data_IF_435429140649
#
_entry.id   IF_435429140649
#
_cell.length_a   1.000
_cell.length_b   1.000
_cell.length_c   1.000
_cell.angle_alpha   90.00
_cell.angle_beta   90.00
_cell.angle_gamma   90.00
#
_symmetry.space_group_name_H-M   'P 1'
#
loop_
_entity.id
_entity.type
_entity.pdbx_description
1 polymer ?
#
# COMPACT_ATOMS: atom_id res chain seq x y z
N UNK A 1 13.44 -22.68 -36.59
CA UNK A 1 12.91 -22.32 -35.68
C UNK A 1 12.24 -22.15 -34.22
N UNK A 2 13.10 -22.68 -33.06
CA UNK A 2 13.19 -22.30 -32.04
C UNK A 2 13.63 -20.49 -31.89
N UNK A 3 14.75 -20.28 -32.26
CA UNK A 3 15.23 -19.48 -32.09
C UNK A 3 14.68 -18.08 -32.69
N UNK A 4 13.72 -18.05 -33.36
CA UNK A 4 13.06 -17.39 -34.50
C UNK A 4 11.92 -17.40 -33.64
N UNK A 5 11.64 -18.15 -33.30
CA UNK A 5 10.00 -18.21 -31.93
C UNK A 5 10.36 -17.20 -31.15
N UNK A 6 11.28 -17.40 -30.30
CA UNK A 6 11.50 -16.80 -28.97
C UNK A 6 12.17 -15.37 -29.62
N UNK A 7 13.13 -15.16 -30.43
CA UNK A 7 13.13 -13.61 -30.88
C UNK A 7 11.82 -13.06 -31.24
N UNK A 8 10.88 -13.72 -32.16
CA UNK A 8 9.39 -12.82 -31.81
C UNK A 8 8.94 -12.64 -30.80
N UNK A 9 9.28 -13.87 -30.12
CA UNK A 9 8.03 -13.42 -28.64
C UNK A 9 8.79 -11.96 -27.86
N UNK A 10 9.91 -11.90 -27.86
CA UNK A 10 10.93 -11.11 -26.81
C UNK A 10 11.01 -9.78 -27.85
N UNK A 11 10.80 -9.96 -29.11
CA UNK A 11 10.52 -8.53 -29.57
C UNK A 11 9.02 -7.67 -29.40
N UNK A 12 8.02 -8.72 -29.23
CA UNK A 12 6.68 -8.26 -29.10
C UNK A 12 6.79 -8.44 -27.20
N UNK A 13 7.27 -8.68 -26.44
CA UNK A 13 7.07 -8.33 -24.95
C UNK A 13 7.81 -6.96 -25.14
N UNK A 14 8.86 -6.66 -25.83
CA UNK A 14 9.79 -5.13 -25.88
C UNK A 14 8.58 -4.47 -26.33
N UNK A 15 8.58 -4.48 -27.39
CA UNK A 15 7.27 -3.44 -28.17
C UNK A 15 5.63 -3.23 -27.02
N UNK A 16 5.27 -4.33 -26.68
CA UNK A 16 4.31 -4.09 -25.72
C UNK A 16 4.86 -3.50 -24.28
N UNK A 17 5.67 -3.59 -23.67
CA UNK A 17 6.28 -2.92 -22.67
C UNK A 17 6.74 -1.32 -23.23
N UNK A 18 7.11 -1.07 -23.74
CA UNK A 18 7.59 0.23 -24.80
C UNK A 18 6.31 1.39 -24.58
N UNK A 19 4.71 0.69 -25.04
CA UNK A 19 3.70 1.01 -24.82
C UNK A 19 3.74 1.20 -23.64
N UNK A 20 3.42 0.64 -23.12
CA UNK A 20 3.23 0.95 -21.58
C UNK A 20 3.83 1.89 -20.82
N UNK A 21 5.11 1.98 -21.09
CA UNK A 21 6.22 2.54 -20.47
C UNK A 21 5.88 4.35 -21.37
N UNK A 22 5.58 4.06 -22.61
CA UNK A 22 5.51 5.55 -22.87
C UNK A 22 4.11 6.43 -22.17
N UNK A 23 3.63 5.98 -21.17
CA UNK A 23 2.29 6.81 -20.47
C UNK A 23 3.34 7.53 -19.71
N UNK A 24 4.42 7.68 -19.19
CA UNK A 24 5.55 8.17 -18.64
C UNK A 24 6.23 9.89 -19.40
N UNK A 25 5.90 9.73 -20.45
CA UNK A 25 6.37 11.11 -21.24
C UNK A 25 5.43 10.97 -23.00
N UNK A 26 4.25 12.08 -22.94
CA UNK A 26 3.47 12.16 -23.92
C UNK A 26 4.29 12.59 -25.48
N UNK A 27 4.97 12.69 -25.16
CA UNK A 27 5.66 13.09 -26.92
C UNK A 27 6.40 11.82 -27.27
N UNK A 28 6.95 11.15 -26.93
CA UNK A 28 7.21 9.38 -26.82
C UNK A 28 5.64 8.68 -27.02
N UNK A 29 4.79 8.88 -26.55
CA UNK A 29 3.62 8.16 -26.43
C UNK A 29 2.95 8.59 -28.17
N UNK A 30 3.11 9.75 -28.62
CA UNK A 30 2.66 10.11 -30.00
C UNK A 30 3.37 9.89 -31.07
N UNK A 31 5.05 9.53 -30.52
CA UNK A 31 5.90 8.98 -31.91
C UNK A 31 5.69 7.17 -31.80
N UNK A 32 4.98 6.57 -31.48
CA UNK A 32 4.96 5.30 -31.30
C UNK A 32 4.28 4.70 -32.50
N UNK A 33 5.30 3.62 -33.29
CA UNK A 33 4.47 2.86 -34.21
C UNK A 33 3.25 2.59 -34.10
N UNK A 34 1.69 2.54 -35.10
CA UNK A 34 0.59 2.20 -34.74
C UNK A 34 0.24 0.73 -35.11
N UNK A 35 1.66 -0.24 -35.21
CA UNK A 35 1.92 -1.54 -34.93
C UNK A 35 1.79 -1.95 -33.83
N UNK A 36 2.97 -1.16 -33.10
CA UNK A 36 3.07 -1.64 -31.71
C UNK A 36 2.09 -1.61 -30.98
N UNK A 37 1.36 -0.39 -30.92
CA UNK A 37 -0.12 -0.20 -30.56
C UNK A 37 -1.01 -0.96 -30.39
N UNK A 38 -1.44 -1.48 -31.59
CA UNK A 38 -1.87 -2.73 -32.26
C UNK A 38 -1.85 -3.76 -31.38
N UNK A 39 -0.40 -4.59 -31.46
CA UNK A 39 -0.36 -5.25 -30.73
C UNK A 39 -0.01 -5.78 -29.58
N UNK A 40 0.03 -4.77 -28.63
CA UNK A 40 -0.41 -4.32 -27.46
C UNK A 40 -1.79 -4.49 -27.38
N UNK A 41 -2.83 -3.59 -27.87
CA UNK A 41 -4.38 -3.61 -27.72
C UNK A 41 -4.64 -5.38 -27.96
N UNK A 42 -3.97 -5.98 -28.89
CA UNK A 42 -4.52 -7.63 -28.85
C UNK A 42 -3.98 -8.47 -28.15
N UNK A 43 -3.44 -8.13 -26.88
CA UNK A 43 -2.81 -8.62 -26.44
C UNK A 43 -3.11 -8.68 -24.75
N UNK A 44 -3.34 -7.02 -24.34
CA UNK A 44 -3.83 -6.67 -23.44
C UNK A 44 -4.55 -7.83 -22.56
N UNK A 45 -5.65 -8.17 -22.60
CA UNK A 45 -6.43 -9.28 -22.10
C UNK A 45 -5.08 -10.00 -21.37
N UNK A 46 -3.91 -10.64 -21.59
CA UNK A 46 -3.45 -11.68 -20.83
C UNK A 46 -2.26 -10.47 -19.79
N UNK A 47 -2.86 -8.97 -20.52
CA UNK A 47 -1.91 -8.51 -18.97
C UNK A 47 -0.56 -8.84 -18.90
N UNK A 48 0.29 -9.32 -20.54
CA UNK A 48 2.02 -9.57 -20.35
C UNK A 48 2.73 -8.19 -20.02
N UNK A 49 2.21 -7.17 -20.58
CA UNK A 49 3.03 -5.95 -20.06
C UNK A 49 1.33 -5.26 -18.85
N UNK A 50 1.88 -4.50 -17.99
CA UNK A 50 1.59 -3.49 -17.78
C UNK A 50 1.99 -2.40 -17.42
N UNK A 51 1.30 -1.12 -17.73
CA UNK A 51 1.80 -0.04 -17.02
C UNK A 51 1.98 -0.23 -15.23
N UNK A 52 2.92 0.52 -14.47
CA UNK A 52 3.14 0.38 -13.19
C UNK A 52 2.30 2.02 -13.35
N UNK A 53 0.89 2.09 -12.99
CA UNK A 53 0.31 3.42 -12.53
C UNK A 53 -0.34 3.34 -11.72
N UNK A 54 0.03 3.49 -10.51
CA UNK A 54 -1.23 3.50 -9.05
C UNK A 54 -1.86 4.91 -9.15
N UNK A 55 -0.98 5.51 -9.65
CA UNK A 55 -2.27 6.81 -9.38
C UNK A 55 -1.21 8.03 -10.67
N UNK A 56 -1.59 8.25 -11.82
CA UNK A 56 -1.01 8.94 -12.51
C UNK A 56 -1.00 10.71 -11.79
N UNK A 57 -1.68 10.67 -11.26
CA UNK A 57 -2.05 12.10 -10.19
C UNK A 57 -2.29 11.71 -9.11
N UNK A 58 -2.02 12.13 -8.03
CA UNK A 58 -2.67 11.92 -6.50
C UNK A 58 -3.15 13.69 -6.48
N UNK A 59 -4.19 14.03 -6.91
CA UNK A 59 -4.60 15.34 -6.44
C UNK A 59 -4.61 15.47 -5.22
N UNK A 60 -4.03 16.53 -4.32
CA UNK A 60 -3.99 17.12 -2.91
C UNK A 60 -5.34 17.41 -2.60
N UNK A 61 -6.09 17.17 -1.14
CA UNK A 61 -7.49 17.84 -1.41
C UNK A 61 -7.71 19.68 -0.75
N UNK A 62 -8.79 19.35 -0.40
CA UNK A 62 -9.01 21.17 -0.07
C UNK A 62 -9.23 22.35 -1.05
N UNK A 63 -9.57 22.56 -0.52
CA UNK A 63 -10.22 24.46 -1.39
C UNK A 63 -9.84 25.85 -0.30
N UNK A 64 -9.18 26.18 -0.73
CA UNK A 64 -9.22 27.84 -0.45
C UNK A 64 -10.12 28.93 -1.16
N UNK A 65 -10.28 29.64 -0.53
CA UNK A 65 -11.41 30.58 -0.91
C UNK A 65 -10.75 32.03 -0.72
N UNK A 66 -10.37 32.77 -1.56
CA UNK A 66 -9.50 33.74 -1.40
C UNK A 66 -10.71 35.07 -0.87
N UNK A 67 -10.15 35.93 -0.64
CA UNK A 67 -10.45 37.27 -0.29
C UNK A 67 -11.68 38.16 -1.09
N UNK A 68 -11.25 37.58 -2.50
CA UNK A 68 -11.65 37.69 -3.83
C UNK A 68 -12.99 37.07 -4.15
N UNK A 69 -13.28 36.00 -3.05
CA UNK A 69 -14.54 34.89 -3.63
C UNK A 69 -14.31 33.33 -4.70
N UNK A 70 -12.65 33.49 -4.72
CA UNK A 70 -12.15 32.52 -5.75
C UNK A 70 -11.67 31.39 -5.12
N UNK A 71 -12.81 30.37 -5.27
CA UNK A 71 -11.77 29.21 -4.31
C UNK A 71 -10.78 28.55 -5.73
N UNK A 72 -10.11 28.70 -4.93
CA UNK A 72 -8.86 27.64 -5.32
C UNK A 72 -8.51 25.97 -4.85
N UNK A 73 -7.95 25.12 -5.69
CA UNK A 73 -7.37 23.70 -5.43
C UNK A 73 -6.48 24.12 -4.75
N UNK A 74 -6.17 23.39 -2.98
CA UNK A 74 -4.76 23.14 -2.56
C UNK A 74 -4.59 21.48 -2.91
N UNK A 75 -3.53 21.59 -2.82
CA UNK A 75 -2.75 20.43 -3.29
C UNK A 75 -2.07 19.97 -1.62
N UNK A 76 -3.56 19.81 -0.53
CA UNK A 76 -3.36 19.24 0.47
C UNK A 76 -3.27 17.61 0.63
N UNK A 77 -2.57 17.12 1.88
CA UNK A 77 -2.91 15.79 1.89
C UNK A 77 -3.81 15.39 3.36
N UNK A 78 -4.81 14.70 3.29
CA UNK A 78 -5.73 14.23 4.26
C UNK A 78 -4.93 13.19 5.17
N UNK A 79 -4.78 13.31 6.60
CA UNK A 79 -4.03 12.74 7.09
C UNK A 79 -4.86 12.17 8.78
N UNK A 80 -4.80 11.14 9.33
CA UNK A 80 -6.15 11.07 10.01
C UNK A 80 -4.87 10.70 11.08
N UNK A 81 -4.61 11.81 12.33
CA UNK A 81 -4.26 11.11 13.40
C UNK A 81 -5.04 10.12 14.32
N UNK A 82 -4.79 9.85 15.00
CA UNK A 82 -4.98 8.72 15.95
C UNK A 82 -4.31 9.41 17.46
N UNK A 83 -5.15 9.62 18.41
CA UNK A 83 -5.05 10.19 19.45
C UNK A 83 -5.32 9.54 20.70
N UNK A 84 -4.29 8.81 21.67
CA UNK A 84 -5.08 8.28 22.81
C UNK A 84 -4.98 9.08 24.53
N UNK A 85 -6.26 8.38 25.35
CA UNK A 85 -5.88 9.52 26.68
C UNK A 85 -5.79 8.70 27.55
N UNK A 86 -5.24 8.97 29.07
CA UNK A 86 -5.07 7.83 29.99
C UNK A 86 -5.56 8.26 31.53
N UNK A 87 -6.48 9.69 31.23
CA UNK A 87 -6.71 10.43 32.05
C UNK A 87 -8.06 11.41 32.02
N UNK A 88 -9.32 10.26 31.64
CA UNK A 88 -10.65 10.42 31.01
C UNK A 88 -10.86 11.38 30.09
N UNK A 89 -9.91 11.80 28.95
CA UNK A 89 -9.91 12.83 27.68
C UNK A 89 -8.82 14.15 28.13
N UNK A 90 -8.35 14.49 29.73
CA UNK A 90 -7.62 15.41 29.62
C UNK A 90 -6.85 15.96 29.16
N UNK A 91 -5.92 14.54 28.68
CA UNK A 91 -4.63 14.93 27.63
C UNK A 91 -4.83 13.72 26.36
N UNK A 92 -4.72 14.00 25.41
CA UNK A 92 -4.40 13.19 24.45
C UNK A 92 -3.08 13.24 24.09
N UNK A 93 -2.33 12.09 23.25
CA UNK A 93 -1.20 11.94 22.90
C UNK A 93 -1.45 11.08 21.60
N UNK A 94 -0.84 11.48 20.51
CA UNK A 94 -0.52 11.03 18.74
C UNK A 94 -0.10 9.53 19.21
N UNK A 95 -0.42 8.84 18.24
CA UNK A 95 0.19 7.71 17.96
C UNK A 95 0.88 7.77 16.59
N UNK A 96 1.81 7.87 16.65
CA UNK A 96 3.38 7.84 15.63
C UNK A 96 3.20 6.69 14.74
N UNK A 97 3.04 6.93 13.19
CA UNK A 97 3.25 6.27 11.76
C UNK A 97 4.74 6.05 11.58
N UNK A 98 4.99 4.73 10.88
CA UNK A 98 6.71 4.84 10.76
C UNK A 98 7.13 5.67 8.97
N UNK A 99 5.71 5.93 8.52
CA UNK A 99 6.27 6.66 7.36
C UNK A 99 5.23 7.53 6.59
N UNK A 100 3.73 7.62 6.91
CA UNK A 100 2.98 8.46 6.97
C UNK A 100 3.30 9.85 7.76
N UNK A 101 2.81 11.12 7.32
CA UNK A 101 3.37 12.19 7.80
C UNK A 101 2.55 12.32 9.13
N UNK A 102 2.60 12.75 9.90
CA UNK A 102 2.40 13.37 11.76
C UNK A 102 2.76 14.54 12.33
N UNK A 103 4.19 14.17 12.61
CA UNK A 103 5.12 15.11 13.36
C UNK A 103 5.56 16.29 12.29
N UNK A 104 4.52 17.90 12.38
CA UNK A 104 4.81 18.52 11.34
C UNK A 104 6.55 18.24 10.90
N UNK A 105 7.61 18.44 11.81
CA UNK A 105 9.22 18.60 12.30
C UNK A 105 9.69 17.11 11.06
N UNK A 106 9.24 16.31 11.02
CA UNK A 106 10.21 15.17 10.37
C UNK A 106 9.07 15.52 8.85
N UNK A 107 10.76 14.87 8.10
CA UNK A 107 11.18 15.09 7.04
C UNK A 107 10.22 13.51 6.40
N UNK A 108 9.81 13.78 5.12
CA UNK A 108 9.35 12.11 4.34
C UNK A 108 10.50 11.81 4.08
N UNK A 109 10.28 10.32 4.49
CA UNK A 109 10.91 9.28 4.35
C UNK A 109 11.05 8.61 2.81
N UNK A 110 12.18 7.75 2.46
CA UNK A 110 12.44 7.88 1.32
C UNK A 110 11.58 5.81 1.47
N UNK A 111 10.72 5.32 1.07
CA UNK A 111 10.09 4.24 1.39
C UNK A 111 10.66 3.00 0.45
N UNK A 112 10.45 3.90 -1.23
CA UNK A 112 10.83 2.35 -2.31
C UNK A 112 11.75 2.06 -1.75
N UNK A 113 12.05 -0.12 -2.11
CA UNK A 113 10.78 -0.10 -2.68
C UNK A 113 9.84 -0.79 -1.93
N UNK A 114 9.59 -0.59 -0.64
CA UNK A 114 8.84 -0.89 0.98
C UNK A 114 7.65 -0.37 0.21
N UNK A 115 6.37 -0.87 0.37
CA UNK A 115 5.06 -0.65 0.14
C UNK A 115 4.45 -0.57 1.82
N UNK A 116 4.33 0.18 2.63
CA UNK A 116 4.28 0.30 3.95
C UNK A 116 2.35 0.57 3.80
N UNK A 117 1.66 -1.09 4.05
CA UNK A 117 0.41 -1.38 3.76
C UNK A 117 -0.53 -0.22 4.67
N UNK A 118 -0.50 -0.53 6.28
CA UNK A 118 -1.27 0.42 6.75
C UNK A 118 -1.51 2.09 6.36
N UNK A 119 0.21 2.47 6.49
CA UNK A 119 0.48 3.88 6.41
C UNK A 119 -0.64 4.67 4.90
N UNK A 120 -0.27 3.63 3.91
CA UNK A 120 -0.88 3.86 2.70
C UNK A 120 -2.47 3.33 2.99
N UNK A 121 -3.12 3.27 3.62
CA UNK A 121 -4.50 2.46 3.92
C UNK A 121 -4.65 3.47 4.58
N UNK A 122 -4.32 4.44 5.74
CA UNK A 122 -4.84 5.54 6.26
C UNK A 122 -5.17 6.73 5.28
N UNK A 123 -4.40 7.01 4.13
CA UNK A 123 -4.84 7.74 3.37
C UNK A 123 -6.02 7.56 2.27
N UNK A 124 -6.69 6.66 2.26
CA UNK A 124 -7.39 6.08 1.68
C UNK A 124 -8.69 6.27 2.46
N UNK A 125 -8.64 5.79 4.26
CA UNK A 125 -9.67 5.93 4.96
C UNK A 125 -10.19 7.52 5.07
N UNK A 126 -8.87 8.48 5.06
CA UNK A 126 -8.71 9.54 4.94
C UNK A 126 -10.04 10.37 4.42
N UNK A 127 -9.80 10.11 2.82
CA UNK A 127 -11.05 10.14 1.88
C UNK A 127 -12.53 9.68 2.05
N UNK A 128 -12.46 9.46 2.85
CA UNK A 128 -14.21 8.95 3.15
C UNK A 128 -14.16 9.12 4.44
N UNK A 129 -15.16 8.42 5.32
CA UNK A 129 -15.71 8.05 6.77
C UNK A 129 -15.55 6.94 7.29
N UNK A 130 -15.35 6.90 8.54
CA UNK A 130 -14.66 5.73 9.25
C UNK A 130 -15.54 4.80 9.55
N UNK A 131 -16.67 5.57 9.36
CA UNK A 131 -18.03 3.87 9.01
C UNK A 131 -17.53 3.02 7.47
N UNK A 132 -16.89 3.73 6.62
CA UNK A 132 -16.40 3.14 5.21
C UNK A 132 -15.21 2.19 5.52
N UNK A 133 -14.85 2.51 6.47
CA UNK A 133 -13.45 2.05 7.35
C UNK A 133 -13.29 0.94 8.27
N UNK A 134 -14.32 -0.15 8.32
CA UNK A 134 -14.19 -0.94 9.63
C UNK A 134 -12.89 -1.44 10.23
N UNK A 135 -12.08 -1.17 9.51
CA UNK A 135 -10.88 -2.32 9.73
C UNK A 135 -10.15 -1.23 10.71
N UNK A 136 -10.15 0.15 10.52
CA UNK A 136 -9.96 1.14 11.09
C UNK A 136 -10.05 1.33 12.55
N UNK A 137 -11.74 0.97 12.85
CA UNK A 137 -12.55 0.59 14.33
C UNK A 137 -11.54 -0.47 14.76
N UNK A 138 -11.63 -1.77 13.66
CA UNK A 138 -10.91 -2.57 14.65
C UNK A 138 -9.32 -2.37 14.98
N UNK A 139 -8.34 -1.81 14.33
CA UNK A 139 -7.47 -1.13 14.66
C UNK A 139 -7.40 -0.30 15.91
N UNK A 140 -8.31 0.37 15.61
CA UNK A 140 -8.84 1.28 17.06
C UNK A 140 -8.65 0.13 18.50
N UNK A 141 -9.43 -0.75 18.23
CA UNK A 141 -9.93 -1.77 19.26
C UNK A 141 -8.97 -2.77 19.80
N UNK A 142 -7.62 -2.77 18.63
CA UNK A 142 -6.91 -3.90 19.21
C UNK A 142 -5.68 -2.55 19.70
N UNK A 143 -5.45 -1.06 19.24
CA UNK A 143 -4.91 -0.38 20.23
C UNK A 143 -5.38 -0.33 22.27
N UNK A 144 -6.42 -0.44 21.73
CA UNK A 144 -7.34 -0.36 22.71
C UNK A 144 -7.05 -1.45 24.44
N UNK A 145 -6.79 -2.93 23.58
CA UNK A 145 -6.38 -3.78 24.19
C UNK A 145 -5.17 -3.75 24.53
N UNK A 146 -4.36 -3.22 23.97
CA UNK A 146 -2.76 -2.99 24.13
C UNK A 146 -1.98 -4.04 23.50
N UNK A 147 -2.48 -4.91 21.88
CA UNK A 147 -1.93 -5.96 21.32
C UNK A 147 -0.70 -5.46 20.68
N UNK A 148 0.14 -6.02 21.31
CA UNK A 148 1.75 -5.91 20.96
C UNK A 148 2.09 -6.14 19.48
N UNK A 149 1.34 -7.12 18.78
CA UNK A 149 1.00 -7.16 17.20
C UNK A 149 1.30 -6.15 16.36
N UNK A 150 -0.10 -5.21 17.22
CA UNK A 150 -0.82 -4.14 16.08
C UNK A 150 0.17 -3.04 16.35
N UNK A 151 0.69 -2.97 17.69
CA UNK A 151 1.33 -1.74 17.77
C UNK A 151 3.28 -1.86 17.19
N UNK A 152 3.79 -2.86 16.65
CA UNK A 152 4.48 -3.34 15.79
C UNK A 152 4.30 -2.80 14.69
N UNK A 153 2.83 -2.05 14.22
CA UNK A 153 3.01 -2.31 12.73
C UNK A 153 2.70 -0.05 13.01
N UNK A 154 2.82 0.20 13.96
CA UNK A 154 3.14 1.52 14.37
C UNK A 154 4.69 2.13 14.44
N UNK A 155 5.23 2.94 14.63
CA UNK A 155 6.33 3.87 14.93
C UNK A 155 6.79 3.00 16.58
N UNK A 156 7.27 1.81 16.89
CA UNK A 156 7.45 1.64 18.11
C UNK A 156 8.08 2.15 19.08
N UNK A 157 8.64 3.58 18.39
CA UNK A 157 9.57 4.18 19.19
C UNK A 157 9.43 5.57 19.90
N UNK A 158 8.36 5.98 19.72
CA UNK A 158 7.28 6.84 19.97
C UNK A 158 6.18 6.66 20.50
N UNK A 159 6.28 5.42 21.26
CA UNK A 159 4.55 5.13 21.35
C UNK A 159 4.43 5.56 22.93
N UNK A 160 3.25 6.64 22.75
CA UNK A 160 3.42 7.04 24.08
C UNK A 160 2.45 5.59 25.21
N UNK A 161 2.21 4.85 24.58
CA UNK A 161 1.73 4.46 25.62
C UNK A 161 2.46 2.56 25.70
N UNK A 162 3.17 2.79 25.89
CA UNK A 162 4.47 1.71 26.64
C UNK A 162 3.94 0.67 27.66
N UNK A 163 3.53 1.34 28.75
CA UNK A 163 3.34 0.71 29.93
C UNK A 163 1.83 -0.17 30.25
N UNK A 164 1.28 0.75 29.38
CA UNK A 164 -0.32 0.52 29.30
C UNK A 164 -1.21 0.90 28.25
N UNK A 165 -1.84 0.42 27.94
CA UNK A 165 -3.01 0.77 26.94
C UNK A 165 -3.51 2.20 27.37
N UNK A 166 -4.38 3.32 26.41
CA UNK A 166 -4.53 4.06 26.58
C UNK A 166 -6.27 3.95 26.82
N UNK A 167 -7.29 4.91 27.57
CA UNK A 167 -8.16 4.71 27.90
C UNK A 167 -9.56 4.92 26.91
N UNK A 168 -9.40 5.92 25.89
CA UNK A 168 -9.78 5.97 25.23
C UNK A 168 -9.21 6.35 24.14
N UNK A 169 -9.30 6.19 22.38
CA UNK A 169 -8.80 6.54 20.97
C UNK A 169 -9.34 7.24 20.95
N UNK A 170 -9.24 8.38 20.37
CA UNK A 170 -10.13 9.53 19.15
C UNK A 170 -8.99 9.43 17.94
N UNK A 171 -9.72 9.55 16.81
CA UNK A 171 -9.19 10.33 15.42
C UNK A 171 -10.06 11.36 15.31
N UNK A 172 -8.84 12.14 14.45
CA UNK A 172 -8.74 13.70 14.02
C UNK A 172 -8.37 13.65 12.65
N UNK A 173 -8.94 14.62 11.52
CA UNK A 173 -8.63 15.09 10.33
C UNK A 173 -8.13 16.19 10.19
N UNK A 174 -6.40 16.23 9.42
CA UNK A 174 -5.90 17.19 9.54
C UNK A 174 -5.72 17.39 7.76
N UNK A 175 -5.59 18.07 7.35
CA UNK A 175 -4.75 18.75 6.14
C UNK A 175 -3.43 19.07 6.30
N UNK A 176 -2.53 18.50 5.77
CA UNK A 176 -1.05 18.24 5.26
C UNK A 176 -0.80 19.27 3.76
N UNK A 177 -0.09 20.42 4.17
CA UNK A 177 0.67 20.84 3.08
C UNK A 177 1.94 20.64 3.47
N UNK A 178 2.87 21.15 2.54
CA UNK A 178 4.59 21.30 2.67
C UNK A 178 4.98 22.53 3.04
N UNK A 179 5.71 22.95 3.84
CA UNK A 179 6.59 24.14 3.79
C UNK A 179 7.16 24.17 2.36
N UNK A 180 7.95 25.59 2.08
CA UNK A 180 8.51 25.85 0.78
C UNK A 180 9.77 26.78 1.34
N UNK A 181 10.77 26.84 0.55
CA UNK A 181 11.94 27.58 0.55
C UNK A 181 11.11 29.15 -0.16
N UNK A 182 11.95 30.22 0.57
CA UNK A 182 11.73 31.54 -0.36
C UNK A 182 12.05 32.20 -1.42
N UNK A 183 11.83 31.04 -2.55
CA UNK A 183 11.98 31.32 -3.86
C UNK A 183 10.44 32.10 -4.86
N UNK A 184 11.12 33.07 -6.06
CA UNK A 184 9.82 33.81 -6.34
C UNK A 184 8.65 32.48 -7.31
N UNK A 185 8.91 31.54 -7.64
CA UNK A 185 7.83 30.44 -7.88
C UNK A 185 7.13 30.07 -6.88
N UNK A 186 7.24 29.62 -5.27
CA UNK A 186 7.05 29.20 -4.13
C UNK A 186 6.00 30.61 -3.80
N UNK A 187 6.72 32.05 -3.73
CA UNK A 187 6.07 32.99 -3.19
C UNK A 187 4.43 33.33 -4.16
N UNK A 188 4.38 32.49 -5.75
CA UNK A 188 3.43 32.49 -6.66
C UNK A 188 2.24 31.82 -6.46
N UNK A 189 2.35 30.87 -5.18
CA UNK A 189 1.41 29.63 -4.50
C UNK A 189 0.83 30.50 -3.59
N UNK A 190 -0.84 30.47 -3.86
CA UNK A 190 -1.50 31.29 -2.61
C UNK A 190 -1.57 30.53 -1.12
N UNK A 191 -1.31 31.13 -0.12
CA UNK A 191 -1.39 30.24 0.81
C UNK A 191 -0.27 29.35 1.73
N UNK A 192 0.69 29.44 0.84
CA UNK A 192 1.47 28.53 0.89
C UNK A 192 2.63 28.96 1.99
N UNK A 193 3.11 27.84 3.25
CA UNK A 193 3.60 28.53 4.26
C UNK A 193 5.30 28.74 3.37
N UNK A 194 5.64 30.19 3.52
CA UNK A 194 7.51 30.00 2.92
C UNK A 194 8.43 30.24 4.43
N UNK A 195 9.34 29.70 4.08
CA UNK A 195 10.37 29.30 5.25
C UNK A 195 11.53 30.57 5.01
N UNK A 196 11.21 31.61 6.71
CA UNK A 196 12.18 32.57 6.50
C UNK A 196 13.45 32.28 6.62
N UNK A 197 13.86 31.22 6.93
CA UNK A 197 15.52 30.59 7.61
C UNK A 197 14.97 29.51 6.72
N UNK A 198 16.17 29.17 5.96
CA UNK A 198 16.93 27.57 5.57
C UNK A 198 17.14 26.42 6.49
N UNK A 199 17.00 27.00 7.73
CA UNK A 199 17.31 26.07 8.45
C UNK A 199 16.27 25.84 9.93
N UNK A 200 14.58 26.12 9.21
CA UNK A 200 13.55 25.96 10.17
C UNK A 200 13.78 24.42 9.66
N UNK A 201 13.31 23.32 10.54
CA UNK A 201 13.18 22.19 10.85
C UNK A 201 11.46 21.58 10.24
N UNK A 202 10.84 22.80 10.39
CA UNK A 202 9.58 22.63 9.78
C UNK A 202 8.92 21.70 8.15
N UNK A 203 8.96 20.79 8.59
CA UNK A 203 8.62 20.28 6.98
C UNK A 203 7.46 20.55 6.74
N UNK A 204 6.09 20.19 7.20
CA UNK A 204 4.89 20.64 7.17
C UNK A 204 4.08 21.17 7.51
N UNK A 205 3.31 21.95 7.14
CA UNK A 205 1.86 23.10 8.11
C UNK A 205 1.09 21.95 8.38
N UNK A 206 0.41 21.74 9.53
CA UNK A 206 -1.38 20.93 9.41
C UNK A 206 -2.28 22.31 9.40
N UNK A 207 -3.42 22.03 9.30
CA UNK A 207 -4.70 22.10 9.03
C UNK A 207 -5.97 21.26 9.88
N UNK A 208 -6.68 21.64 10.77
CA UNK A 208 -7.53 20.98 11.53
C UNK A 208 -8.89 20.80 10.53
N UNK A 209 -9.51 19.82 10.57
CA UNK A 209 -10.28 20.06 9.61
C UNK A 209 -11.75 19.82 10.28
N UNK A 210 -11.21 18.03 11.02
CA UNK A 210 -13.06 17.98 11.56
C UNK A 210 -11.74 16.93 12.95
N UNK A 211 -12.79 16.36 13.76
CA UNK A 211 -13.45 15.01 14.32
C UNK A 211 -13.90 14.21 13.17
N UNK A 212 -12.41 13.10 13.35
CA UNK A 212 -12.49 12.04 12.05
C UNK A 212 -13.63 10.66 12.83
N UNK A 213 -13.05 10.00 13.98
CA UNK A 213 -13.81 9.41 14.78
C UNK A 213 -13.94 9.72 15.96
N UNK A 214 -15.20 9.67 16.69
CA UNK A 214 -15.27 9.73 17.93
C UNK A 214 -14.18 9.38 19.09
N UNK A 215 -14.14 9.43 20.08
CA UNK A 215 -13.59 8.62 21.06
C UNK A 215 -13.81 7.19 21.35
N UNK A 216 -13.37 5.97 21.34
CA UNK A 216 -13.52 5.34 21.55
C UNK A 216 -13.07 4.58 22.88
N UNK A 217 -13.94 3.82 23.60
CA UNK A 217 -13.87 4.04 25.33
C UNK A 217 -13.12 2.42 25.16
N UNK A 218 -11.96 1.72 26.08
CA UNK A 218 -11.69 0.80 26.31
C UNK A 218 -12.89 0.10 27.02
N UNK A 219 -12.74 -1.34 26.66
CA UNK A 219 -14.09 -2.25 27.53
C UNK A 219 -15.62 -1.45 26.48
N UNK A 220 -16.24 -0.98 25.89
CA UNK A 220 -17.18 -0.46 25.11
C UNK A 220 -17.59 -1.75 24.49
N UNK A 221 -19.15 -2.01 25.11
CA UNK A 221 -19.48 -3.21 24.65
C UNK A 221 -20.10 -3.12 23.08
N UNK A 222 -20.36 -1.96 22.98
CA UNK A 222 -20.69 -1.42 21.39
C UNK A 222 -19.67 -1.77 20.32
N UNK A 223 -18.44 -1.29 21.03
CA UNK A 223 -17.15 -1.42 20.48
C UNK A 223 -17.18 -3.30 20.20
N UNK A 224 -17.48 -3.68 20.98
CA UNK A 224 -17.29 -5.00 20.97
C UNK A 224 -17.93 -6.24 19.92
N UNK A 225 -19.43 -5.37 20.29
CA UNK A 225 -20.49 -6.33 19.31
C UNK A 225 -20.32 -5.64 17.93
N UNK A 226 -19.31 -4.22 17.60
CA UNK A 226 -19.35 -4.11 15.86
C UNK A 226 -17.71 -5.00 15.60
N UNK A 227 -16.84 -4.98 16.57
CA UNK A 227 -15.93 -6.06 15.96
C UNK A 227 -16.55 -7.11 15.52
N UNK A 228 -16.75 -8.47 16.80
CA UNK A 228 -17.78 -9.13 16.68
C UNK A 228 -18.18 -9.79 15.27
N UNK A 229 -18.84 -8.26 14.88
CA UNK A 229 -19.99 -8.73 14.08
C UNK A 229 -19.04 -8.85 12.17
N UNK A 230 -17.77 -7.74 12.26
CA UNK A 230 -17.18 -7.91 11.04
C UNK A 230 -15.82 -8.53 11.40
N UNK A 231 -15.17 -9.29 12.58
CA UNK A 231 -14.44 -10.31 12.51
C UNK A 231 -14.87 -11.45 13.31
N UNK A 232 -15.97 -12.26 13.10
CA UNK A 232 -16.33 -12.76 13.25
C UNK A 232 -14.96 -14.21 14.48
N UNK A 233 -15.13 -14.34 15.85
CA UNK A 233 -14.35 -15.54 15.83
C UNK A 233 -14.21 -16.38 15.52
N UNK A 234 -13.48 -17.37 14.96
CA UNK A 234 -13.27 -18.59 13.85
C UNK A 234 -13.52 -19.67 14.47
N UNK A 235 -15.21 -19.79 14.41
CA UNK A 235 -15.96 -21.15 14.58
C UNK A 235 -14.76 -22.31 14.93
N UNK A 236 -14.61 -22.89 16.16
CA UNK A 236 -12.98 -23.80 15.57
C UNK A 236 -13.65 -24.84 14.79
N UNK A 237 -12.65 -24.30 13.70
CA UNK A 237 -12.82 -25.29 12.58
C UNK A 237 -12.04 -26.39 12.97
N UNK A 238 -12.17 -27.74 13.11
CA UNK A 238 -11.42 -29.28 13.23
C UNK A 238 -9.84 -29.04 12.79
N UNK A 239 -9.12 -29.25 13.03
CA UNK A 239 -7.70 -28.84 12.77
C UNK A 239 -7.82 -29.82 11.20
N UNK A 240 -7.70 -29.68 9.69
CA UNK A 240 -7.60 -30.96 9.02
C UNK A 240 -6.06 -31.20 9.47
N UNK A 241 -6.28 -32.53 9.32
CA UNK A 241 -5.07 -33.23 10.06
C UNK A 241 -3.88 -32.71 8.89
N UNK A 242 -2.90 -32.12 9.18
CA UNK A 242 -1.99 -31.13 8.57
C UNK A 242 -0.65 -32.67 7.91
N UNK A 243 -1.15 -33.63 6.99
CA UNK A 243 -0.31 -34.30 6.47
C UNK A 243 0.20 -34.60 5.42
N UNK A 244 -0.79 -34.36 4.40
CA UNK A 244 -1.00 -33.52 2.92
C UNK A 244 -0.34 -32.33 2.59
N UNK A 245 0.04 -31.40 3.04
CA UNK A 245 1.18 -30.35 2.93
C UNK A 245 2.20 -30.37 2.95
N UNK A 246 2.77 -31.67 4.05
CA UNK A 246 3.80 -31.83 4.33
C UNK A 246 4.57 -32.69 2.77
N UNK A 247 4.41 -33.22 1.76
CA UNK A 247 4.52 -34.08 0.93
C UNK A 247 5.20 -33.03 -0.41
N UNK A 248 3.82 -32.03 -0.25
CA UNK A 248 4.11 -31.00 -1.62
C UNK A 248 4.95 -30.04 -0.83
N UNK A 249 5.44 -29.73 0.03
CA UNK A 249 6.47 -28.75 0.45
C UNK A 249 7.87 -29.12 0.52
N UNK A 250 7.99 -30.54 1.17
CA UNK A 250 9.01 -31.66 0.86
C UNK A 250 9.52 -31.50 -1.09
N UNK A 251 8.68 -31.60 -1.79
CA UNK A 251 8.45 -32.04 -2.77
C UNK A 251 9.08 -30.28 -3.72
N UNK A 252 8.29 -29.02 -3.08
CA UNK A 252 9.17 -28.24 -3.55
C UNK A 252 10.83 -27.86 -3.18
N UNK A 253 10.87 -27.93 -2.42
CA UNK A 253 12.20 -27.69 -1.71
C UNK A 253 13.21 -28.37 -1.68
N UNK A 254 13.30 -29.94 -2.82
CA UNK A 254 13.83 -30.70 -3.00
C UNK A 254 14.20 -29.78 -4.65
N UNK A 255 12.92 -29.65 -5.81
CA UNK A 255 13.30 -29.05 -6.28
C UNK A 255 13.83 -27.79 -6.43
N UNK A 256 13.91 -27.22 -5.58
CA UNK A 256 14.43 -26.01 -5.41
C UNK A 256 15.97 -26.04 -4.74
N UNK A 257 16.41 -27.13 -4.11
CA UNK A 257 17.60 -27.36 -4.23
C UNK A 257 18.20 -27.60 -5.48
N UNK A 258 18.00 -28.66 -5.91
CA UNK A 258 18.45 -28.85 -7.56
C UNK A 258 18.27 -27.77 -8.55
N UNK A 259 17.40 -26.98 -8.65
CA UNK A 259 17.98 -25.65 -9.57
C UNK A 259 18.65 -24.96 -8.42
N UNK A 260 18.89 -24.46 -7.42
CA UNK A 260 19.80 -23.74 -6.68
C UNK A 260 21.67 -24.48 -6.78
N UNK A 261 21.18 -25.79 -6.79
CA UNK A 261 22.89 -26.58 -6.78
C UNK A 261 23.60 -26.96 -7.39
N UNK A 262 22.89 -26.37 -8.80
CA UNK A 262 23.47 -26.82 -10.60
C UNK A 262 24.47 -25.28 -10.41
N UNK A 263 25.42 -25.13 -10.93
CA UNK A 263 26.52 -24.24 -11.29
C UNK A 263 25.95 -23.77 -13.02
N UNK A 264 25.52 -22.63 -12.71
CA UNK A 264 25.01 -21.80 -13.66
C UNK A 264 25.89 -21.37 -14.75
N UNK A 265 26.07 -21.93 -15.58
CA UNK A 265 26.35 -21.09 -16.93
C UNK A 265 26.04 -19.98 -17.24
N UNK A 266 26.32 -18.73 -17.69
CA UNK A 266 26.38 -17.40 -17.91
C UNK A 266 25.13 -17.61 -18.82
N UNK A 267 24.91 -18.39 -19.74
CA UNK A 267 23.65 -18.34 -20.76
C UNK A 267 22.53 -19.04 -20.20
N UNK A 268 22.46 -20.38 -19.02
CA UNK A 268 21.08 -20.70 -18.47
C UNK A 268 20.99 -19.09 -17.62
N UNK A 269 21.69 -18.04 -16.86
CA UNK A 269 21.02 -17.05 -16.43
C UNK A 269 20.30 -16.48 -17.32
N UNK A 270 20.86 -16.07 -18.28
CA UNK A 270 20.52 -15.08 -19.15
C UNK A 270 18.89 -15.75 -20.29
N UNK A 271 19.09 -17.20 -20.33
CA UNK A 271 17.23 -18.01 -20.30
C UNK A 271 16.70 -17.87 -19.51
N UNK A 272 17.23 -17.84 -17.62
CA UNK A 272 15.99 -17.97 -16.60
C UNK A 272 15.52 -16.80 -16.62
N UNK A 273 16.07 -15.65 -16.54
CA UNK A 273 15.43 -14.29 -16.73
C UNK A 273 14.58 -13.80 -17.50
N UNK A 274 14.63 -14.62 -19.29
CA UNK A 274 13.79 -14.44 -20.08
C UNK A 274 12.49 -15.29 -19.97
N UNK A 275 12.52 -16.45 -19.14
CA UNK A 275 11.61 -17.81 -18.95
C UNK A 275 11.03 -17.16 -17.40
N UNK A 276 11.41 -16.64 -16.39
CA UNK A 276 10.27 -16.10 -15.26
C UNK A 276 9.45 -15.42 -15.73
N UNK A 277 8.72 -15.34 -17.13
CA UNK A 277 7.08 -15.06 -16.86
C UNK A 277 6.49 -15.92 -17.49
N UNK A 278 6.64 -17.04 -18.53
CA UNK A 278 5.76 -18.15 -18.60
C UNK A 278 6.14 -19.59 -17.54
N UNK A 279 7.06 -19.90 -16.96
CA UNK A 279 7.00 -20.93 -15.86
C UNK A 279 6.06 -21.19 -14.82
N UNK A 280 5.19 -20.01 -14.11
CA UNK A 280 4.27 -20.15 -13.26
C UNK A 280 2.99 -20.61 -13.99
N UNK A 281 2.59 -20.52 -15.71
CA UNK A 281 1.45 -21.07 -15.74
C UNK A 281 1.85 -22.30 -16.72
N UNK A 282 2.93 -22.55 -16.43
CA UNK A 282 2.95 -24.41 -17.42
C UNK A 282 3.20 -25.19 -16.10
N UNK A 283 3.18 -24.55 -14.31
CA UNK A 283 3.19 -25.35 -13.77
C UNK A 283 2.06 -25.44 -13.08
N UNK A 284 1.35 -24.79 -13.31
CA UNK A 284 -0.13 -24.29 -12.91
C UNK A 284 -0.80 -25.33 -13.80
N UNK A 285 -0.56 -25.28 -14.91
CA UNK A 285 -1.03 -26.44 -15.95
C UNK A 285 -0.62 -27.96 -15.75
N UNK A 286 0.39 -28.13 -15.41
CA UNK A 286 0.89 -29.73 -15.13
C UNK A 286 0.25 -30.12 -13.89
N UNK A 287 0.28 -28.78 -12.37
CA UNK A 287 -0.83 -29.32 -11.20
C UNK A 287 -1.61 -29.39 -11.75
N UNK A 288 -2.98 -28.84 -12.16
CA UNK A 288 -3.99 -29.13 -12.79
C UNK A 288 -4.42 -30.63 -13.71
N UNK A 289 -2.89 -31.36 -14.22
CA UNK A 289 -3.45 -32.57 -14.39
C UNK A 289 -2.75 -33.57 -13.70
N UNK A 290 -1.88 -33.79 -12.80
CA UNK A 290 -1.78 -34.52 -11.62
C UNK A 290 -2.94 -34.49 -10.63
N UNK A 291 -3.55 -33.76 -10.87
CA UNK A 291 -4.81 -33.46 -10.36
C UNK A 291 -6.35 -34.16 -10.82
N UNK A 292 -6.12 -34.88 -11.87
CA UNK A 292 -7.42 -35.70 -12.81
C UNK A 292 -6.97 -37.03 -12.56
N UNK A 293 -5.97 -37.43 -11.75
CA UNK A 293 -5.61 -38.78 -11.70
C UNK A 293 -6.14 -39.21 -10.59
N UNK A 294 -6.43 -38.75 -9.87
CA UNK A 294 -7.86 -39.19 -8.63
C UNK A 294 -8.91 -39.62 -8.67
N UNK A 295 -9.39 -41.36 -9.28
CA UNK A 295 -10.49 -41.63 -8.97
C UNK A 295 -11.23 -41.65 -7.84
N UNK A 296 -11.90 -40.89 -7.44
CA UNK A 296 -13.00 -40.94 -5.77
C UNK A 296 -13.64 -42.17 -6.10
N UNK A 297 -13.36 -43.41 -5.27
CA UNK A 297 -14.32 -44.26 -5.32
C UNK A 297 -14.89 -43.59 -3.58
N UNK A 298 -16.38 -43.79 -3.78
CA UNK A 298 -17.13 -43.57 -2.70
C UNK A 298 -17.88 -44.84 -2.17
N UNK A 299 -17.48 -44.79 -0.26
CA UNK A 299 -18.15 -46.14 0.28
C UNK A 299 -18.87 -45.00 1.19
#
# INVERSE_FOLDING_TARGET
>A
MYLLTTTLASLWVFASSAVTLSALDQSYQQSLPSHAVSMYRLTEKYRITSAYGLFRSMTGVGSVQLDDGQHYSVVARPEIILEGTKDGGLTWEEYHFKYKPGDVNSAPRLVAPLHPRLDWQMWFAALGDYQSAPWLVHLVAKLLDGSPDVKKLLDSTRDPFLDSPPDAIRAQLYYYDFTRLNTSWNRALPMSKILDNSSDPQWWTRTFVREYMPALERGNPSLAAFVQHHWPAPVSKLSPTITEFSAVRQCIDRVLQQLCGAPWSPVGLAAGFVLAQPGVAALFRWLRRCSATVKLKFD
#
